data_IF_263206569082
#
_entry.id   IF_263206569082
#
_cell.length_a   1.000
_cell.length_b   1.000
_cell.length_c   1.000
_cell.angle_alpha   90.00
_cell.angle_beta   90.00
_cell.angle_gamma   90.00
#
_symmetry.space_group_name_H-M   'P 1'
#
loop_
_entity.id
_entity.type
_entity.pdbx_description
1 polymer ?
#
# COMPACT_ATOMS: atom_id res chain seq x y z
N UNK A 1 -2.02 23.72 0.37
CA UNK A 1 -1.48 22.71 -1.10
C UNK A 1 -1.29 21.28 0.08
N UNK A 2 -2.19 20.68 -0.65
CA UNK A 2 -2.11 19.03 0.51
C UNK A 2 -1.05 18.08 -0.49
N UNK A 3 -0.65 17.95 0.42
CA UNK A 3 0.50 16.75 0.47
C UNK A 3 0.43 15.24 1.00
N UNK A 4 0.36 14.50 -0.14
CA UNK A 4 0.62 12.97 0.32
C UNK A 4 1.89 12.71 0.07
N UNK A 5 1.88 11.27 1.26
CA UNK A 5 3.39 9.98 1.06
C UNK A 5 2.70 9.19 0.95
N UNK A 6 3.77 8.79 -0.54
CA UNK A 6 3.32 7.83 -0.89
C UNK A 6 4.22 6.88 -0.62
N UNK A 7 4.65 5.42 0.65
CA UNK A 7 5.16 4.34 0.71
C UNK A 7 5.03 3.16 0.61
N UNK A 8 6.50 2.52 0.42
CA UNK A 8 6.72 1.29 -0.08
C UNK A 8 7.71 0.58 1.18
N UNK A 9 7.99 -0.57 0.77
CA UNK A 9 8.86 -1.47 1.59
C UNK A 9 10.16 -1.01 1.13
N UNK A 10 11.05 -0.54 0.67
CA UNK A 10 12.18 -0.27 0.14
C UNK A 10 12.60 0.06 0.78
N UNK A 11 14.28 0.20 1.21
CA UNK A 11 15.30 1.03 2.10
C UNK A 11 14.78 2.25 2.86
N UNK A 12 14.70 3.29 1.16
CA UNK A 12 14.49 4.65 1.72
C UNK A 12 13.04 5.29 2.77
N UNK A 13 12.78 3.82 2.77
CA UNK A 13 11.48 3.93 4.01
C UNK A 13 11.64 4.69 5.14
N UNK A 14 13.03 4.30 5.71
CA UNK A 14 13.51 5.15 6.81
C UNK A 14 13.70 6.45 7.11
N UNK A 15 13.29 7.03 5.86
CA UNK A 15 13.56 8.18 5.73
C UNK A 15 12.33 9.08 5.55
N UNK A 16 11.38 8.56 5.71
CA UNK A 16 9.82 8.71 5.89
C UNK A 16 9.56 9.56 7.27
N UNK A 17 8.95 11.24 7.16
CA UNK A 17 8.55 11.50 8.19
C UNK A 17 7.74 11.67 8.97
N UNK A 18 6.21 10.91 8.24
CA UNK A 18 5.22 10.65 8.81
C UNK A 18 4.27 11.82 9.26
N UNK A 19 4.75 13.14 8.31
CA UNK A 19 4.28 14.56 9.15
C UNK A 19 2.85 14.83 8.04
N UNK A 20 2.50 14.31 6.84
CA UNK A 20 1.66 14.28 6.52
C UNK A 20 0.75 13.37 5.95
N UNK A 21 -0.80 13.22 5.26
CA UNK A 21 -1.34 11.76 5.15
C UNK A 21 -0.36 10.92 4.18
N UNK A 22 -0.47 9.79 4.52
CA UNK A 22 0.72 8.76 4.22
C UNK A 22 -0.07 7.34 4.27
N UNK A 23 -0.49 6.91 2.68
CA UNK A 23 -0.56 5.68 2.02
C UNK A 23 0.24 4.70 1.66
N UNK A 24 -0.41 4.00 1.84
CA UNK A 24 0.85 2.44 2.05
C UNK A 24 0.65 1.47 1.20
N UNK A 25 1.55 0.68 0.73
CA UNK A 25 1.20 -0.91 0.44
C UNK A 25 1.86 -1.79 0.57
N UNK A 26 0.73 -3.06 0.44
CA UNK A 26 0.85 -3.94 0.66
C UNK A 26 1.44 -4.66 1.96
N UNK A 27 3.21 -4.88 2.81
CA UNK A 27 3.10 -5.37 3.49
C UNK A 27 3.82 -4.16 4.64
N UNK A 28 3.52 -2.32 4.06
CA UNK A 28 3.98 -1.15 4.99
C UNK A 28 3.56 -1.34 6.11
N UNK A 29 2.45 -2.04 6.54
CA UNK A 29 1.84 -1.88 7.59
C UNK A 29 3.16 -2.65 8.84
N UNK A 30 3.59 -3.41 8.54
CA UNK A 30 4.87 -4.31 9.40
C UNK A 30 6.06 -3.16 9.74
N UNK A 31 5.99 -1.67 9.45
CA UNK A 31 6.89 -1.12 9.51
C UNK A 31 7.06 -0.48 11.03
N UNK A 32 5.46 -0.53 11.34
CA UNK A 32 5.31 0.04 12.57
C UNK A 32 5.73 -0.41 13.62
N UNK A 33 5.99 -1.82 13.38
CA UNK A 33 6.65 -2.44 14.63
C UNK A 33 8.09 -1.79 14.78
N UNK A 34 9.24 -1.76 13.58
CA UNK A 34 10.48 -1.35 13.49
C UNK A 34 10.03 0.09 14.26
N UNK A 35 9.29 0.94 13.84
CA UNK A 35 9.49 2.89 13.98
C UNK A 35 8.67 2.43 15.32
N UNK A 36 8.24 1.73 16.34
CA UNK A 36 8.01 1.46 17.42
C UNK A 36 9.58 1.21 18.65
N UNK A 37 10.10 0.19 17.94
CA UNK A 37 11.50 0.52 18.39
C UNK A 37 12.58 1.32 18.59
N UNK A 38 12.39 1.67 17.13
CA UNK A 38 13.44 2.97 16.70
C UNK A 38 12.72 4.28 17.74
N UNK A 39 11.56 4.13 18.24
CA UNK A 39 11.29 5.60 18.44
C UNK A 39 10.93 6.56 17.83
N UNK A 40 10.42 6.16 16.07
CA UNK A 40 10.26 7.16 15.14
C UNK A 40 8.43 7.03 14.99
N UNK A 41 8.12 8.07 14.63
CA UNK A 41 6.90 8.62 14.21
C UNK A 41 6.29 7.55 13.15
N UNK A 42 5.04 7.08 13.44
CA UNK A 42 4.37 5.90 12.27
C UNK A 42 3.21 6.70 12.12
N UNK A 43 2.51 6.72 10.70
CA UNK A 43 1.29 7.18 10.40
C UNK A 43 0.63 6.27 9.26
N UNK A 44 -0.46 6.07 9.14
CA UNK A 44 -0.92 5.06 7.71
C UNK A 44 -2.28 5.62 7.65
N UNK A 45 -2.70 6.41 6.86
CA UNK A 45 -4.28 6.42 6.43
C UNK A 45 -5.58 5.95 5.87
N UNK A 46 -3.96 5.44 4.18
CA UNK A 46 -4.47 3.96 3.57
C UNK A 46 -3.49 3.29 3.62
N UNK A 47 -4.28 2.06 3.34
CA UNK A 47 -3.52 0.47 2.89
C UNK A 47 -3.64 -0.16 1.78
N UNK A 48 -3.11 0.03 0.80
CA UNK A 48 -3.48 -0.68 -1.13
C UNK A 48 -3.16 -1.49 -1.01
N UNK A 49 -3.67 -3.18 -0.50
CA UNK A 49 -3.47 -4.76 -1.13
C UNK A 49 -3.89 -4.68 -2.27
N UNK A 50 -2.72 -4.89 -3.06
CA UNK A 50 -3.07 -5.05 -4.82
C UNK A 50 -2.63 -6.65 -5.03
N UNK A 51 -2.35 -7.25 -4.44
CA UNK A 51 -2.21 -8.56 -4.40
C UNK A 51 -2.58 -9.66 -3.67
N UNK A 52 -3.27 -10.57 -4.46
CA UNK A 52 -4.04 -11.85 -3.06
C UNK A 52 -2.87 -12.94 -3.24
N UNK A 53 -1.84 -13.11 -2.45
CA UNK A 53 -0.62 -13.98 -2.69
C UNK A 53 -0.97 -14.81 -1.37
N UNK A 54 -0.88 -16.29 -2.09
CA UNK A 54 -0.82 -17.82 -1.36
C UNK A 54 0.24 -18.36 -1.10
N UNK A 55 0.34 -19.01 -0.11
CA UNK A 55 1.98 -19.62 0.59
C UNK A 55 1.43 -20.96 -0.27
N UNK A 56 2.72 -21.62 -0.87
CA UNK A 56 2.55 -23.19 -0.92
C UNK A 56 1.40 -23.64 -0.51
N UNK A 57 1.38 -23.86 0.53
CA UNK A 57 0.28 -24.90 1.72
C UNK A 57 -0.98 -24.04 1.70
N UNK A 58 -1.10 -22.87 0.87
CA UNK A 58 -2.48 -22.51 0.25
C UNK A 58 -2.70 -21.81 1.26
N UNK A 59 -1.46 -20.69 2.73
CA UNK A 59 -2.14 -20.15 3.31
C UNK A 59 -2.47 -18.32 3.08
N UNK A 60 -2.85 -17.48 2.98
CA UNK A 60 -2.99 -15.78 2.83
C UNK A 60 -1.57 -15.55 3.31
N UNK A 61 -1.21 -14.66 2.62
CA UNK A 61 0.04 -14.25 3.20
C UNK A 61 -0.10 -13.36 3.92
N UNK A 62 -1.29 -12.46 4.09
CA UNK A 62 -1.79 -11.28 4.99
C UNK A 62 -2.16 -11.91 6.14
N UNK A 63 -1.77 -10.97 7.32
CA UNK A 63 -1.94 -11.52 8.77
C UNK A 63 -3.06 -10.29 8.87
N UNK A 64 -4.34 -11.00 8.99
CA UNK A 64 -5.49 -10.22 9.01
C UNK A 64 -5.89 -9.88 10.30
N UNK A 65 -5.48 -10.69 11.39
CA UNK A 65 -5.56 -10.12 12.85
C UNK A 65 -4.51 -8.45 12.94
N UNK A 66 -3.38 -8.74 12.01
CA UNK A 66 -2.86 -7.68 12.12
C UNK A 66 -3.22 -6.30 11.34
N UNK A 67 -3.99 -6.46 9.87
CA UNK A 67 -4.45 -5.16 9.48
C UNK A 67 -6.08 -4.87 10.02
N UNK A 68 -6.55 -5.97 11.00
CA UNK A 68 -7.42 -5.48 11.66
C UNK A 68 -6.97 -4.60 12.85
N UNK A 69 -5.76 -5.02 13.35
CA UNK A 69 -5.26 -4.20 14.38
C UNK A 69 -4.79 -2.47 14.42
N UNK A 70 -4.12 -3.00 13.05
CA UNK A 70 -4.00 -1.45 12.35
C UNK A 70 -4.76 -0.39 11.90
N UNK A 71 -6.20 -1.12 11.27
CA UNK A 71 -7.11 -0.01 11.16
C UNK A 71 -7.94 0.00 12.54
N UNK A 72 -7.94 -0.31 13.47
CA UNK A 72 -8.35 0.20 14.41
C UNK A 72 -7.37 0.67 15.06
N UNK A 73 -6.14 0.91 15.29
CA UNK A 73 -5.16 1.82 16.00
C UNK A 73 -4.42 3.21 15.47
N UNK A 74 -4.87 3.06 14.06
CA UNK A 74 -4.82 4.12 13.09
C UNK A 74 -6.06 5.26 12.56
N UNK A 75 -7.48 3.82 12.83
CA UNK A 75 -7.95 4.47 11.37
C UNK A 75 -7.92 4.13 9.97
N UNK A 76 -7.07 3.63 9.94
CA UNK A 76 -6.47 2.85 8.02
C UNK A 76 -7.60 2.30 7.47
N UNK A 77 -8.23 2.99 6.47
CA UNK A 77 -8.48 2.80 5.26
C UNK A 77 -8.00 1.36 4.53
N UNK A 78 -8.55 0.48 4.34
CA UNK A 78 -8.16 -1.05 3.78
C UNK A 78 -8.62 -0.79 2.41
N UNK A 79 -8.11 -0.58 1.07
CA UNK A 79 -8.13 -0.76 -0.09
C UNK A 79 -7.71 -1.78 -0.66
N UNK A 80 -8.62 -2.91 -1.26
CA UNK A 80 -7.92 -3.81 -2.08
C UNK A 80 -8.53 -4.14 -3.30
N UNK A 81 -7.84 -4.69 -4.28
CA UNK A 81 -8.38 -4.78 -5.49
C UNK A 81 -8.69 -6.25 -5.37
N UNK A 82 -8.35 -7.25 -4.90
CA UNK A 82 -9.37 -8.31 -4.50
C UNK A 82 -9.86 -8.58 -3.27
N UNK A 83 -11.64 -8.97 -3.22
CA UNK A 83 -11.79 -9.57 -1.51
C UNK A 83 -10.78 -9.90 -0.69
N UNK A 84 -9.96 -9.64 0.22
CA UNK A 84 -9.53 -10.51 1.32
C UNK A 84 -10.37 -11.40 2.65
N UNK A 85 -9.89 -12.39 2.44
CA UNK A 85 -10.85 -13.77 3.38
C UNK A 85 -10.55 -14.83 3.60
N UNK A 86 -10.20 -15.33 4.72
CA UNK A 86 -10.28 -17.13 4.56
C UNK A 86 -10.90 -17.78 5.57
N UNK A 87 -11.84 -18.74 4.71
CA UNK A 87 -13.44 -19.37 5.59
C UNK A 87 -13.98 -17.87 6.29
N UNK A 88 -14.42 -17.82 7.64
CA UNK A 88 -14.80 -17.31 8.24
C UNK A 88 -14.12 -15.71 8.43
N UNK A 89 -13.48 -15.67 8.48
CA UNK A 89 -12.91 -14.47 8.58
C UNK A 89 -12.44 -13.68 7.19
N UNK A 90 -13.48 -12.23 6.84
CA UNK A 90 -13.76 -11.23 6.28
C UNK A 90 -12.58 -9.77 6.44
N UNK A 91 -12.07 -9.47 5.64
CA UNK A 91 -11.23 -8.43 6.29
C UNK A 91 -12.39 -7.24 5.62
N UNK A 92 -13.00 -6.11 6.66
CA UNK A 92 -13.52 -4.99 5.99
C UNK A 92 -12.69 -4.13 5.75
N UNK A 93 -12.52 -4.22 4.00
CA UNK A 93 -12.25 -3.24 3.14
C UNK A 93 -13.07 -2.48 2.08
N UNK A 94 -12.64 -1.37 1.86
CA UNK A 94 -12.99 -0.85 0.45
C UNK A 94 -12.55 -1.63 -0.96
N UNK A 95 -13.18 -1.88 -1.81
CA UNK A 95 -13.25 -1.98 -3.14
C UNK A 95 -12.34 -0.77 -4.00
N UNK A 96 -11.40 -1.44 -4.68
CA UNK A 96 -10.54 0.09 -5.41
C UNK A 96 -11.39 -0.55 -6.72
N UNK A 97 -11.69 0.92 -6.96
CA UNK A 97 -13.02 1.29 -8.49
C UNK A 97 -12.05 1.07 -9.68
N UNK A 98 -11.66 -0.44 -9.90
CA UNK A 98 -10.98 -0.27 -11.51
C UNK A 98 -11.61 -0.01 -12.25
N UNK A 99 -12.64 -0.34 -12.35
CA UNK A 99 -13.26 -0.26 -13.79
C UNK A 99 -13.49 1.71 -14.25
N UNK A 100 -13.80 2.17 -13.32
CA UNK A 100 -13.77 3.69 -12.98
C UNK A 100 -12.61 4.52 -13.24
N UNK A 101 -11.40 3.84 -13.46
CA UNK A 101 -9.95 4.29 -13.16
C UNK A 101 -9.30 3.98 -14.74
N UNK A 102 -10.21 2.70 -15.09
CA UNK A 102 -9.74 1.84 -16.79
C UNK A 102 -10.43 3.39 -17.74
N UNK A 103 -11.64 3.71 -17.47
CA UNK A 103 -12.85 4.38 -18.05
C UNK A 103 -12.08 5.86 -18.24
N UNK A 104 -11.67 6.55 -16.70
CA UNK A 104 -10.81 7.77 -16.73
C UNK A 104 -9.58 8.01 -17.45
N UNK A 105 -8.82 7.09 -16.80
CA UNK A 105 -7.76 7.03 -17.46
C UNK A 105 -7.10 6.37 -19.11
N UNK A 106 -7.78 6.03 -19.82
CA UNK A 106 -8.15 5.11 -21.17
C UNK A 106 -6.94 4.21 -20.81
N UNK A 107 -6.92 3.69 -19.84
CA UNK A 107 -5.59 2.61 -20.13
C UNK A 107 -6.05 1.40 -18.53
N UNK A 108 -5.44 0.38 -18.97
CA UNK A 108 -5.56 -0.93 -18.24
C UNK A 108 -4.18 -1.57 -17.84
N UNK A 109 -3.63 -0.30 -18.15
CA UNK A 109 -2.06 -0.55 -18.01
C UNK A 109 -1.52 0.18 -16.26
N UNK A 110 -1.99 -1.00 -15.23
CA UNK A 110 -1.11 -0.47 -13.99
C UNK A 110 0.25 -1.35 -13.37
N UNK A 111 1.33 -1.29 -13.71
CA UNK A 111 2.44 -2.16 -13.84
C UNK A 111 3.40 -2.50 -12.57
N UNK A 112 2.45 -2.16 -11.45
CA UNK A 112 3.07 -2.07 -9.88
C UNK A 112 1.79 -1.18 -8.85
N UNK A 113 2.22 -2.38 -7.64
CA UNK A 113 1.48 -1.68 -6.65
C UNK A 113 0.80 -0.07 -6.69
N UNK A 114 2.22 0.21 -6.85
CA UNK A 114 2.17 2.02 -6.58
C UNK A 114 1.18 3.51 -7.72
N UNK A 115 1.68 2.61 -8.76
CA UNK A 115 0.85 2.92 -9.97
C UNK A 115 -0.70 2.81 -10.07
N UNK A 116 -1.45 1.79 -8.92
CA UNK A 116 -2.73 2.08 -8.58
C UNK A 116 -2.96 3.50 -7.08
N UNK A 117 -1.78 3.14 -5.91
CA UNK A 117 -2.02 4.77 -5.11
C UNK A 117 -1.85 5.85 -6.21
N UNK A 118 -1.53 6.13 -7.18
CA UNK A 118 -1.40 7.36 -8.17
C UNK A 118 -2.18 7.16 -8.35
N UNK A 119 -2.99 6.42 -9.91
CA UNK A 119 -4.37 6.40 -10.03
C UNK A 119 -5.42 6.83 -9.40
N UNK A 120 -5.85 6.45 -8.15
CA UNK A 120 -6.88 6.50 -6.92
C UNK A 120 -6.40 8.16 -6.70
N UNK A 121 -5.19 8.58 -6.47
CA UNK A 121 -4.57 9.85 -5.42
C UNK A 121 -5.26 10.99 -6.58
N UNK A 122 -4.88 10.99 -8.04
CA UNK A 122 -5.35 11.60 -8.74
C UNK A 122 -6.53 11.78 -9.27
N UNK A 123 -7.29 10.43 -9.58
CA UNK A 123 -8.82 10.34 -9.21
C UNK A 123 -9.33 11.83 -8.20
N UNK A 124 -9.08 11.69 -6.88
CA UNK A 124 -9.61 12.55 -5.60
C UNK A 124 -9.32 13.55 -6.25
N UNK A 125 -8.33 14.17 -7.12
CA UNK A 125 -7.88 15.31 -7.53
C UNK A 125 -7.73 16.56 -6.19
N UNK A 126 -7.24 15.60 -5.41
CA UNK A 126 -7.14 17.13 -4.09
C UNK A 126 -5.91 17.12 -3.58
N UNK A 127 -4.72 16.57 -4.27
CA UNK A 127 -3.08 16.64 -3.77
C UNK A 127 -2.22 17.13 -4.73
N UNK A 128 -1.63 18.22 -4.64
CA UNK A 128 -1.06 18.99 -5.47
C UNK A 128 0.69 18.53 -5.72
N UNK A 129 1.09 17.72 -4.71
CA UNK A 129 2.12 16.91 -4.13
C UNK A 129 1.94 15.51 -4.13
N UNK A 130 3.52 14.88 -4.52
CA UNK A 130 3.41 13.96 -4.30
C UNK A 130 4.89 13.48 -3.39
N UNK A 131 5.14 12.80 -2.13
CA UNK A 131 6.29 12.11 -1.68
C UNK A 131 6.54 10.85 -1.37
N UNK A 132 7.50 10.46 -2.45
CA UNK A 132 7.70 8.91 -2.70
C UNK A 132 8.72 8.21 -1.44
N UNK A 133 8.52 7.13 -0.64
CA UNK A 133 9.22 6.83 0.46
C UNK A 133 9.31 5.40 0.31
N UNK A 134 10.24 4.58 0.75
CA UNK A 134 10.51 3.02 0.42
C UNK A 134 9.63 2.67 -1.05
N UNK A 135 9.43 3.02 -1.75
CA UNK A 135 9.42 3.04 -3.49
C UNK A 135 10.64 3.29 -4.31
N UNK A 136 11.73 2.14 -3.82
CA UNK A 136 13.00 2.48 -4.97
C UNK A 136 13.04 1.86 -6.13
N UNK A 137 13.68 1.99 -7.08
CA UNK A 137 13.67 1.34 -8.17
C UNK A 137 14.79 0.55 -8.04
N UNK A 138 14.35 -1.17 -8.44
CA UNK A 138 14.82 -1.38 -8.17
C UNK A 138 16.66 -1.96 -9.30
N UNK A 139 17.53 -2.65 -8.59
CA UNK A 139 18.86 -1.91 -9.12
C UNK A 139 19.30 -2.75 -9.82
N UNK A 140 19.95 -2.34 -10.96
CA UNK A 140 20.29 -2.84 -12.05
C UNK A 140 20.29 -4.95 -12.48
N UNK A 141 20.62 -4.76 -10.63
CA UNK A 141 21.28 -6.43 -10.41
C UNK A 141 19.76 -7.10 -10.35
N UNK A 142 18.97 -6.37 -9.71
CA UNK A 142 17.63 -6.60 -9.34
C UNK A 142 16.63 -6.93 -10.67
N UNK A 143 16.31 -5.84 -10.79
CA UNK A 143 16.01 -5.80 -12.30
C UNK A 143 16.47 -7.31 -13.20
N UNK A 144 17.39 -7.53 -13.18
CA UNK A 144 18.48 -8.95 -14.01
C UNK A 144 17.94 -9.67 -13.43
N UNK A 145 17.84 -9.91 -12.13
CA UNK A 145 17.70 -10.66 -11.35
C UNK A 145 16.01 -11.79 -11.10
N UNK A 146 15.00 -10.61 -11.63
CA UNK A 146 13.63 -10.61 -11.63
C UNK A 146 13.00 -10.59 -12.61
N UNK A 147 13.75 -10.10 -13.93
CA UNK A 147 13.33 -10.40 -15.23
C UNK A 147 13.05 -11.50 -15.24
N UNK A 148 11.55 -11.93 -15.27
CA UNK A 148 11.38 -13.52 -15.94
C UNK A 148 11.08 -13.34 -17.15
#
# INVERSE_FOLDING_TARGET
MRELILLGTAPSRSLCPFDCETWGVCGVYTIEKINVIEKKPFRLDKLFITDTTFSPEGNLHWDINELHRIKKKYGTEIITLNPIGFGRMKLKSTQYPYDDFVEEFQTEYFTDSVTYMIAYALHLNVYDKFRFYGIDMASKIEYLTQKG
#
